data_IF_197422383970
#
_entry.id   IF_197422383970
#
_cell.length_a   1.000
_cell.length_b   1.000
_cell.length_c   1.000
_cell.angle_alpha   90.00
_cell.angle_beta   90.00
_cell.angle_gamma   90.00
#
_symmetry.space_group_name_H-M   'P 1'
#
loop_
_entity.id
_entity.type
_entity.pdbx_description
1 polymer ?
#
# COMPACT_ATOMS: atom_id res chain seq x y z
N UNK A 1 -50.83 -17.86 55.03
CA UNK A 1 -50.40 -18.77 53.76
C UNK A 1 -49.87 -17.70 52.86
N UNK A 2 -48.70 -17.25 52.75
CA UNK A 2 -47.92 -16.05 51.63
C UNK A 2 -46.77 -16.99 51.65
N UNK A 3 -46.73 -17.32 50.11
CA UNK A 3 -46.03 -17.67 49.00
C UNK A 3 -44.89 -16.64 48.92
N UNK A 4 -43.31 -16.53 48.75
CA UNK A 4 -42.11 -15.70 48.64
C UNK A 4 -42.00 -16.74 47.62
N UNK A 5 -42.28 -16.03 46.41
CA UNK A 5 -41.66 -16.64 44.98
C UNK A 5 -40.04 -15.71 45.33
N UNK A 6 -39.06 -16.98 44.57
CA UNK A 6 -37.77 -16.44 44.64
C UNK A 6 -37.61 -16.22 43.32
N UNK A 7 -37.41 -15.28 42.75
CA UNK A 7 -37.09 -14.55 41.52
C UNK A 7 -35.62 -14.74 41.40
N UNK A 8 -34.87 -15.86 40.77
CA UNK A 8 -33.56 -16.51 39.73
C UNK A 8 -33.40 -15.47 38.62
N UNK A 9 -32.82 -14.36 38.93
CA UNK A 9 -32.36 -13.43 37.36
C UNK A 9 -30.80 -14.55 36.96
N UNK A 10 -31.24 -15.21 36.28
CA UNK A 10 -29.95 -15.54 35.47
C UNK A 10 -28.99 -14.28 34.38
N UNK A 11 -28.39 -13.98 35.00
CA UNK A 11 -27.39 -12.74 34.70
C UNK A 11 -26.30 -13.66 33.50
N UNK A 12 -26.93 -13.83 31.91
CA UNK A 12 -25.98 -14.43 31.29
C UNK A 12 -25.16 -13.32 30.92
N UNK A 13 -23.89 -13.62 31.81
CA UNK A 13 -22.79 -13.11 31.46
C UNK A 13 -22.00 -13.32 30.06
N UNK A 14 -22.09 -12.55 29.30
CA UNK A 14 -21.51 -12.74 27.74
C UNK A 14 -20.16 -12.20 28.26
N UNK A 15 -19.63 -13.34 28.08
CA UNK A 15 -18.06 -12.96 27.91
C UNK A 15 -17.74 -12.23 26.57
N UNK A 16 -17.50 -11.26 26.65
CA UNK A 16 -16.86 -10.83 25.24
C UNK A 16 -15.41 -11.00 25.85
N UNK A 17 -15.00 -11.96 24.77
CA UNK A 17 -13.76 -12.55 24.37
C UNK A 17 -13.00 -11.34 24.12
N UNK A 18 -12.11 -10.25 24.48
CA UNK A 18 -10.62 -9.40 24.21
C UNK A 18 -10.44 -9.82 23.04
N UNK A 19 -10.34 -9.21 22.14
CA UNK A 19 -9.31 -9.64 20.57
C UNK A 19 -8.39 -9.76 21.27
N UNK A 20 -7.69 -10.79 20.01
CA UNK A 20 -6.31 -11.15 20.50
C UNK A 20 -5.43 -10.18 19.96
N UNK A 21 -4.33 -9.73 19.99
CA UNK A 21 -3.08 -8.58 18.95
C UNK A 21 -2.89 -10.15 18.02
N UNK A 22 -2.97 -9.26 17.01
CA UNK A 22 -1.39 -10.14 16.12
C UNK A 22 -0.52 -10.08 16.59
N UNK A 23 0.82 -10.60 16.08
CA UNK A 23 1.93 -10.99 15.99
C UNK A 23 2.81 -9.33 15.62
N UNK A 24 3.60 -8.91 16.91
CA UNK A 24 4.45 -7.47 15.94
C UNK A 24 4.67 -7.61 14.63
N UNK A 25 5.33 -9.02 13.89
CA UNK A 25 6.08 -9.20 13.21
C UNK A 25 5.61 -11.35 12.88
N UNK A 26 5.19 -10.50 11.35
CA UNK A 26 4.79 -12.22 10.71
C UNK A 26 5.84 -12.09 9.08
N UNK A 27 6.05 -13.59 9.44
CA UNK A 27 7.18 -13.72 7.95
C UNK A 27 6.89 -14.55 7.16
N UNK A 28 7.18 -14.25 5.92
CA UNK A 28 6.46 -14.85 4.94
C UNK A 28 7.37 -15.26 3.64
N UNK A 29 8.68 -16.39 3.91
CA UNK A 29 9.97 -16.83 2.98
C UNK A 29 9.15 -17.08 1.74
N UNK A 30 10.16 -16.59 1.18
CA UNK A 30 10.02 -17.47 -0.38
C UNK A 30 10.75 -18.58 -0.49
N UNK A 31 9.83 -19.31 -1.39
CA UNK A 31 10.83 -20.71 -1.28
C UNK A 31 10.34 -21.51 -2.68
N UNK A 32 10.84 -22.31 -3.42
CA UNK A 32 10.40 -23.05 -4.66
C UNK A 32 11.22 -22.40 -5.87
N UNK A 33 11.28 -22.83 -6.93
CA UNK A 33 12.01 -22.73 -8.33
C UNK A 33 11.56 -21.86 -8.92
N UNK A 34 10.73 -20.64 -8.48
CA UNK A 34 10.87 -19.45 -8.91
C UNK A 34 11.69 -18.38 -8.47
N UNK A 35 12.11 -18.90 -6.81
CA UNK A 35 12.81 -18.31 -6.30
C UNK A 35 14.37 -17.86 -6.91
N UNK A 36 14.70 -16.51 -7.42
CA UNK A 36 15.82 -16.12 -8.10
C UNK A 36 16.80 -15.27 -7.47
N UNK A 37 18.19 -15.75 -7.82
CA UNK A 37 19.37 -14.76 -7.22
C UNK A 37 19.62 -13.50 -8.57
N UNK A 38 20.13 -12.97 -8.55
CA UNK A 38 20.63 -11.56 -9.06
C UNK A 38 22.22 -11.82 -9.55
N UNK A 39 22.62 -10.70 -10.28
CA UNK A 39 24.08 -11.12 -10.87
C UNK A 39 25.31 -11.34 -9.39
N UNK A 40 24.59 -10.88 -8.33
CA UNK A 40 25.48 -10.34 -7.13
C UNK A 40 25.10 -12.20 -5.86
N UNK A 41 24.21 -12.40 -6.62
CA UNK A 41 23.56 -14.35 -5.85
C UNK A 41 22.62 -13.69 -4.62
N UNK A 42 22.23 -12.69 -4.59
CA UNK A 42 21.26 -12.19 -3.53
C UNK A 42 19.48 -12.69 -4.43
N UNK A 43 18.75 -12.83 -3.49
CA UNK A 43 17.37 -13.31 -4.21
C UNK A 43 17.05 -12.08 -4.32
N UNK A 44 15.80 -12.34 -5.43
CA UNK A 44 15.70 -11.24 -6.50
C UNK A 44 13.92 -10.54 -5.25
N UNK A 45 13.73 -9.56 -4.40
CA UNK A 45 12.20 -9.28 -3.82
C UNK A 45 11.90 -8.13 -5.12
N UNK A 46 12.28 -7.78 -5.84
CA UNK A 46 11.86 -6.99 -6.93
C UNK A 46 11.44 -5.36 -6.24
N UNK A 47 11.54 -4.34 -6.91
CA UNK A 47 12.07 -3.14 -7.12
C UNK A 47 11.04 -2.39 -6.73
N UNK A 48 10.10 -2.40 -7.20
CA UNK A 48 8.40 -2.13 -6.55
C UNK A 48 7.23 -2.98 -6.42
N UNK A 49 7.16 -2.91 -5.24
CA UNK A 49 5.85 -3.42 -4.64
C UNK A 49 4.50 -1.93 -4.29
N UNK A 50 3.37 -2.84 -4.26
CA UNK A 50 2.01 -2.44 -3.73
C UNK A 50 1.23 -3.44 -3.09
N UNK A 51 0.83 -2.77 -2.13
CA UNK A 51 0.23 -3.92 -1.04
C UNK A 51 -1.49 -3.65 -0.78
N UNK A 52 -2.11 -5.35 -1.17
CA UNK A 52 -3.38 -5.40 -1.34
C UNK A 52 -3.90 -4.76 -0.02
N UNK A 53 -5.48 -3.97 -0.05
CA UNK A 53 -5.92 -3.20 0.72
C UNK A 53 -5.73 -4.23 2.32
N UNK A 54 -6.33 -5.52 2.05
CA UNK A 54 -6.40 -6.70 2.95
C UNK A 54 -4.95 -7.24 3.39
N UNK A 55 -4.01 -6.88 2.77
CA UNK A 55 -2.36 -7.09 3.31
C UNK A 55 -2.43 -8.79 2.85
N UNK A 56 -3.24 -9.58 1.56
CA UNK A 56 -3.21 -10.71 1.38
C UNK A 56 -2.46 -10.69 0.01
N UNK A 57 -2.29 -9.85 -0.79
CA UNK A 57 -1.66 -9.69 -1.98
C UNK A 57 -0.78 -8.78 -2.14
N UNK A 58 0.34 -9.12 -2.98
CA UNK A 58 1.45 -7.61 -3.45
C UNK A 58 1.74 -7.86 -4.76
N UNK A 59 1.51 -6.61 -5.50
CA UNK A 59 1.96 -6.60 -6.99
C UNK A 59 3.19 -5.95 -6.71
N UNK A 60 3.95 -6.87 -7.36
CA UNK A 60 5.45 -6.44 -7.77
C UNK A 60 5.94 -6.70 -9.06
N UNK A 61 6.42 -5.48 -9.16
CA UNK A 61 7.12 -5.25 -10.67
C UNK A 61 8.81 -5.68 -10.66
N UNK A 62 9.37 -5.87 -11.91
CA UNK A 62 10.86 -6.04 -12.12
C UNK A 62 10.92 -7.66 -11.18
N UNK A 63 9.97 -8.54 -11.09
CA UNK A 63 10.11 -10.27 -10.48
C UNK A 63 11.33 -10.33 -10.63
N UNK A 64 12.27 -10.31 -11.18
CA UNK A 64 12.96 -10.98 -11.37
C UNK A 64 13.32 -12.38 -12.79
N UNK A 65 14.43 -13.31 -12.82
CA UNK A 65 13.93 -14.45 -13.52
C UNK A 65 13.35 -15.36 -13.04
N UNK A 66 12.50 -16.07 -14.05
CA UNK A 66 11.55 -17.14 -13.78
C UNK A 66 10.33 -16.58 -13.33
N UNK A 67 10.01 -15.44 -13.02
CA UNK A 67 8.65 -15.03 -12.52
C UNK A 67 8.21 -13.95 -13.91
N UNK A 68 6.93 -13.94 -14.45
CA UNK A 68 6.55 -12.87 -15.31
C UNK A 68 6.99 -11.51 -14.36
N UNK A 69 7.27 -10.37 -15.70
CA UNK A 69 7.54 -9.07 -15.81
C UNK A 69 7.17 -8.43 -14.47
N UNK A 70 5.62 -8.39 -14.05
CA UNK A 70 4.83 -7.79 -13.09
C UNK A 70 4.35 -9.53 -12.41
N UNK A 71 4.28 -9.63 -11.06
CA UNK A 71 3.60 -10.59 -10.68
C UNK A 71 2.75 -10.21 -9.46
N UNK A 72 2.22 -10.90 -9.44
CA UNK A 72 0.71 -10.71 -8.06
C UNK A 72 1.20 -12.22 -6.88
N UNK A 73 1.63 -11.35 -5.55
CA UNK A 73 2.55 -12.44 -4.84
C UNK A 73 1.13 -12.46 -3.86
N UNK A 74 0.61 -13.83 -3.16
CA UNK A 74 0.04 -14.16 -2.18
C UNK A 74 0.47 -14.76 -1.29
N UNK A 75 0.37 -14.07 0.13
CA UNK A 75 0.50 -13.86 1.74
C UNK A 75 -0.26 -15.19 1.76
N UNK A 76 0.48 -16.21 2.21
CA UNK A 76 -0.56 -17.51 2.49
C UNK A 76 -0.40 -17.67 4.27
N UNK A 77 -0.95 -17.31 5.17
CA UNK A 77 -0.91 -17.82 6.71
C UNK A 77 -1.41 -19.38 6.50
N UNK A 78 -0.33 -20.03 6.86
CA UNK A 78 -0.47 -21.62 7.46
C UNK A 78 -0.68 -21.67 9.06
N UNK A 79 -2.35 -22.01 9.74
CA UNK A 79 -3.02 -21.97 10.75
C UNK A 79 -2.85 -23.03 11.35
N UNK A 80 -1.87 -23.87 10.69
CA UNK A 80 -1.01 -24.94 11.43
C UNK A 80 0.30 -24.66 11.74
N UNK A 81 0.40 -24.20 13.54
CA UNK A 81 1.63 -23.68 13.64
C UNK A 81 2.70 -24.82 13.57
N UNK A 82 2.99 -25.75 12.76
CA UNK A 82 3.69 -26.75 12.38
C UNK A 82 4.45 -26.45 11.14
N UNK A 83 3.90 -25.59 10.26
CA UNK A 83 3.99 -25.11 8.53
C UNK A 83 4.46 -23.67 8.90
N UNK A 84 5.78 -23.20 8.51
CA UNK A 84 5.64 -21.69 8.27
C UNK A 84 4.78 -20.90 6.95
N UNK A 85 4.85 -20.14 6.90
CA UNK A 85 3.67 -18.72 5.91
C UNK A 85 4.64 -19.18 4.72
N UNK A 86 4.06 -18.99 3.96
CA UNK A 86 4.10 -19.01 2.49
C UNK A 86 3.68 -17.87 1.66
N UNK A 87 4.52 -17.82 0.31
CA UNK A 87 4.46 -17.09 -0.43
C UNK A 87 3.98 -17.53 -1.87
N UNK A 88 2.73 -17.60 -2.80
CA UNK A 88 2.21 -17.90 -3.68
C UNK A 88 1.99 -16.74 -5.01
N UNK A 89 3.07 -17.05 -6.31
CA UNK A 89 3.20 -16.19 -7.06
C UNK A 89 1.99 -16.48 -8.39
N UNK A 90 1.22 -15.62 -8.43
CA UNK A 90 0.39 -15.46 -10.02
C UNK A 90 1.40 -14.90 -10.92
N UNK A 91 0.81 -15.69 -12.45
CA UNK A 91 1.31 -14.83 -13.13
C UNK A 91 0.30 -13.85 -13.30
N UNK A 92 0.87 -12.59 -14.22
CA UNK A 92 -0.03 -11.54 -15.14
C UNK A 92 0.33 -10.83 -16.11
N UNK A 93 0.01 -10.88 -17.69
CA UNK A 93 -0.31 -10.22 -18.53
C UNK A 93 0.47 -8.93 -18.22
N UNK A 94 0.61 -8.57 -17.32
CA UNK A 94 0.91 -6.82 -17.06
C UNK A 94 2.38 -6.84 -17.22
N UNK A 95 2.17 -5.36 -17.20
CA UNK A 95 4.37 -5.18 -17.86
C UNK A 95 4.78 -4.08 -16.97
N UNK A 96 6.42 -3.89 -16.77
CA UNK A 96 6.81 -2.32 -15.94
C UNK A 96 6.69 -2.54 -14.84
N UNK A 97 6.38 -1.15 -14.46
CA UNK A 97 5.85 -0.58 -13.38
C UNK A 97 4.23 -0.24 -13.25
N UNK A 98 3.48 -1.74 -13.64
CA UNK A 98 2.11 -1.76 -13.47
C UNK A 98 1.40 -1.25 -11.82
N UNK A 99 0.18 -1.07 -12.01
CA UNK A 99 -0.27 -0.35 -10.51
C UNK A 99 -1.31 -0.68 -10.22
N UNK A 100 -2.25 -0.67 -8.80
CA UNK A 100 -3.46 -1.13 -8.85
C UNK A 100 -4.48 0.43 -8.54
N UNK A 101 -5.49 0.20 -8.57
CA UNK A 101 -6.18 1.09 -8.46
C UNK A 101 -6.21 1.23 -6.85
N UNK A 102 -5.53 2.23 -6.12
CA UNK A 102 -5.35 2.45 -4.98
C UNK A 102 -6.81 2.37 -4.03
N UNK A 103 -6.95 1.78 -2.76
CA UNK A 103 -8.04 1.91 -1.90
C UNK A 103 -8.86 0.46 -2.25
N UNK A 104 -8.98 0.44 -3.58
CA UNK A 104 -10.37 -0.59 -3.63
C UNK A 104 -9.70 -1.68 -4.51
N UNK A 105 -8.46 -1.59 -4.99
CA UNK A 105 -7.64 -2.78 -5.61
C UNK A 105 -8.66 -3.79 -6.97
N UNK A 106 -9.85 -3.23 -7.18
CA UNK A 106 -10.74 -3.89 -8.16
C UNK A 106 -9.89 -3.84 -9.30
N UNK A 107 -9.23 -3.42 -10.36
CA UNK A 107 -8.37 -3.43 -11.20
C UNK A 107 -7.24 -3.07 -11.15
N UNK A 108 -6.01 -3.76 -11.92
CA UNK A 108 -4.90 -3.93 -12.00
C UNK A 108 -4.52 -3.16 -13.41
N UNK A 109 -3.80 -2.14 -13.11
CA UNK A 109 -3.41 -1.68 -14.61
C UNK A 109 -1.94 -1.55 -15.39
N UNK A 110 -1.70 -2.07 -16.41
CA UNK A 110 -0.75 -1.87 -17.22
C UNK A 110 -0.31 -0.34 -17.35
N UNK A 111 1.01 -0.29 -17.87
CA UNK A 111 1.49 1.37 -18.01
C UNK A 111 0.46 1.83 -19.28
N UNK A 112 0.00 1.07 -19.87
CA UNK A 112 -0.71 1.35 -21.25
C UNK A 112 -2.04 1.58 -21.00
N UNK A 113 -2.46 1.68 -20.01
CA UNK A 113 -3.67 2.39 -19.24
C UNK A 113 -5.02 0.60 -19.70
N UNK A 114 -4.36 -0.32 -19.84
CA UNK A 114 -5.42 -1.36 -20.06
C UNK A 114 -6.03 -1.63 -18.67
N UNK A 115 -7.27 -1.89 -18.26
CA UNK A 115 -7.59 -2.03 -16.65
C UNK A 115 -7.95 -3.42 -17.05
N UNK A 116 -7.11 -4.56 -15.84
CA UNK A 116 -7.46 -5.60 -15.86
C UNK A 116 -8.27 -5.91 -14.27
N UNK A 117 -9.38 -6.81 -14.39
CA UNK A 117 -10.08 -7.30 -12.61
C UNK A 117 -8.99 -8.41 -12.25
N UNK A 118 -8.64 -8.05 -10.54
CA UNK A 118 -8.02 -8.83 -9.40
C UNK A 118 -8.13 -10.29 -9.73
N UNK A 119 -9.81 -10.42 -9.83
CA UNK A 119 -10.25 -11.56 -9.66
C UNK A 119 -10.28 -12.42 -11.34
N UNK A 120 -9.91 -11.65 -12.06
CA UNK A 120 -9.37 -12.13 -13.45
C UNK A 120 -8.20 -12.24 -13.52
N UNK A 121 -7.56 -12.10 -12.71
CA UNK A 121 -5.89 -12.50 -12.67
C UNK A 121 -5.95 -13.77 -11.78
N UNK A 122 -6.49 -13.97 -10.42
CA UNK A 122 -6.13 -14.48 -9.62
C UNK A 122 -6.86 -15.74 -10.47
N UNK A 123 -8.27 -16.07 -10.94
CA UNK A 123 -8.44 -17.31 -11.74
C UNK A 123 -7.57 -17.45 -13.10
N UNK A 124 -7.20 -16.99 -14.10
CA UNK A 124 -6.77 -16.68 -15.43
C UNK A 124 -5.23 -16.79 -15.63
N UNK A 125 -4.65 -16.29 -14.29
CA UNK A 125 -3.42 -15.56 -14.54
C UNK A 125 -3.06 -15.12 -16.20
N UNK A 126 -1.74 -15.12 -16.52
CA UNK A 126 -1.40 -14.57 -18.08
C UNK A 126 -2.44 -14.68 -18.90
N UNK A 127 -3.69 -15.42 -19.13
CA UNK A 127 -4.61 -15.49 -19.65
C UNK A 127 -5.86 -14.36 -19.66
N UNK A 128 -5.52 -13.95 -17.72
CA UNK A 128 -6.47 -12.74 -18.03
C UNK A 128 -6.53 -11.76 -18.86
N UNK A 129 -7.92 -11.21 -19.71
CA UNK A 129 -7.95 -10.03 -20.51
C UNK A 129 -8.15 -8.53 -19.75
N UNK A 130 -8.27 -7.66 -20.23
CA UNK A 130 -8.52 -6.88 -20.00
C UNK A 130 -9.59 -6.27 -20.60
N UNK A 131 -10.27 -5.46 -19.53
CA UNK A 131 -11.72 -5.02 -19.50
C UNK A 131 -12.33 -3.84 -20.30
N UNK A 132 -11.14 -2.80 -19.95
CA UNK A 132 -10.82 -1.67 -20.81
C UNK A 132 -9.74 -0.94 -20.87
N UNK A 133 -9.58 0.04 -21.33
CA UNK A 133 -8.56 1.07 -21.38
C UNK A 133 -8.99 2.56 -21.14
N UNK A 134 -8.19 3.36 -19.82
CA UNK A 134 -8.79 4.15 -20.03
C UNK A 134 -7.40 4.78 -18.88
N UNK A 135 -7.38 6.06 -17.77
CA UNK A 135 -6.57 7.15 -17.49
C UNK A 135 -5.69 7.51 -18.08
N UNK A 136 -4.93 7.76 -18.08
CA UNK A 136 -3.67 8.45 -18.28
C UNK A 136 -2.32 7.21 -18.06
N UNK A 137 -1.10 7.07 -19.49
CA UNK A 137 -0.82 5.95 -19.62
C UNK A 137 0.63 6.64 -19.56
N UNK A 138 1.58 5.67 -18.65
CA UNK A 138 2.89 6.05 -18.41
C UNK A 138 3.45 5.07 -17.49
N UNK A 139 4.87 5.39 -17.16
CA UNK A 139 5.75 4.24 -16.46
C UNK A 139 5.48 4.92 -15.03
N UNK A 140 5.45 6.37 -14.59
CA UNK A 140 5.33 6.58 -13.40
C UNK A 140 3.76 7.02 -12.81
N UNK A 141 3.10 6.01 -13.49
CA UNK A 141 1.34 6.32 -13.33
C UNK A 141 0.41 5.93 -12.49
N UNK A 142 -0.01 6.32 -11.55
CA UNK A 142 -0.72 5.96 -10.29
C UNK A 142 -2.31 6.00 -10.67
N UNK A 143 -3.34 5.10 -10.09
CA UNK A 143 -4.56 5.20 -9.91
C UNK A 143 -5.33 5.03 -8.46
N UNK A 144 -6.68 5.75 -8.41
CA UNK A 144 -7.06 5.54 -7.06
C UNK A 144 -8.76 5.46 -7.28
N UNK A 145 -9.60 5.16 -6.80
CA UNK A 145 -10.81 4.86 -7.13
C UNK A 145 -11.67 6.17 -5.90
N UNK A 146 -12.20 6.89 -6.80
CA UNK A 146 -12.63 7.73 -5.65
C UNK A 146 -14.16 7.95 -4.81
N UNK A 147 -14.20 8.33 -3.89
CA UNK A 147 -15.11 7.81 -2.66
C UNK A 147 -16.45 8.36 -2.83
N UNK A 148 -17.73 7.73 -2.75
CA UNK A 148 -19.07 8.19 -3.19
C UNK A 148 -19.65 7.36 -4.06
N UNK A 149 -18.67 6.43 -5.10
CA UNK A 149 -19.40 5.37 -6.08
C UNK A 149 -20.28 4.14 -5.54
N UNK A 150 -20.40 3.99 -6.57
CA UNK A 150 -20.81 2.72 -6.27
C UNK A 150 -20.18 1.19 -7.69
N UNK A 151 -20.56 0.18 -7.31
CA UNK A 151 -19.43 -1.14 -8.38
C UNK A 151 -20.07 -0.61 -9.73
N UNK A 152 -21.60 -0.05 -9.82
CA UNK A 152 -22.30 0.10 -11.30
C UNK A 152 -21.73 1.50 -11.38
N UNK A 153 -21.28 2.29 -11.09
CA UNK A 153 -20.55 3.90 -11.46
C UNK A 153 -19.85 4.08 -10.25
N UNK A 154 -18.93 4.70 -10.44
CA UNK A 154 -17.88 4.81 -9.93
C UNK A 154 -16.40 5.75 -10.64
N UNK A 155 -15.73 6.43 -9.70
CA UNK A 155 -14.90 7.11 -10.73
C UNK A 155 -13.55 6.41 -10.32
N UNK A 156 -12.49 6.41 -11.13
CA UNK A 156 -10.70 6.65 -11.20
C UNK A 156 -10.15 7.91 -11.61
N UNK A 157 -9.48 8.21 -10.50
CA UNK A 157 -8.44 9.37 -10.64
C UNK A 157 -7.44 8.98 -11.20
N UNK A 158 -6.60 9.26 -12.01
CA UNK A 158 -5.19 8.59 -12.12
C UNK A 158 -4.22 9.85 -12.68
N UNK A 159 -2.95 9.89 -11.90
CA UNK A 159 -2.17 10.59 -12.02
C UNK A 159 -0.55 10.34 -12.73
N UNK A 160 0.12 10.91 -13.25
CA UNK A 160 1.04 10.40 -13.66
C UNK A 160 2.42 11.70 -14.01
N UNK A 161 3.43 11.10 -13.91
CA UNK A 161 4.70 12.35 -14.28
C UNK A 161 5.94 11.60 -14.94
N UNK A 162 6.52 11.49 -15.96
CA UNK A 162 6.18 12.87 -17.27
C UNK A 162 4.98 12.21 -18.08
N UNK A 163 4.74 13.18 -18.89
CA UNK A 163 3.93 12.79 -19.64
C UNK A 163 4.52 12.51 -21.44
N UNK A 164 5.72 11.31 -21.10
CA UNK A 164 6.94 10.95 -22.45
C UNK A 164 6.77 9.54 -22.12
N UNK A 165 7.49 9.25 -24.01
CA UNK A 165 7.92 7.70 -23.60
C UNK A 165 8.70 7.25 -22.96
N UNK A 166 9.68 6.10 -23.02
CA UNK A 166 10.80 5.53 -22.28
C UNK A 166 11.90 6.44 -22.10
N UNK A 167 12.13 7.58 -23.59
CA UNK A 167 13.29 7.93 -23.80
C UNK A 167 13.37 9.49 -23.30
N UNK A 168 12.19 9.99 -22.79
CA UNK A 168 11.85 11.13 -22.32
C UNK A 168 11.47 11.52 -20.60
N UNK A 169 12.12 10.31 -20.43
CA UNK A 169 11.98 9.41 -18.28
C UNK A 169 12.23 10.78 -17.69
N UNK A 170 11.42 11.89 -16.83
CA UNK A 170 11.80 13.01 -15.93
C UNK A 170 11.02 14.31 -16.86
N UNK A 171 10.49 14.11 -18.13
CA UNK A 171 10.46 15.39 -18.68
C UNK A 171 8.78 16.05 -19.10
N UNK A 172 8.67 16.30 -18.02
CA UNK A 172 7.16 16.99 -18.30
C UNK A 172 6.35 17.09 -17.40
N UNK A 173 4.84 17.93 -17.06
CA UNK A 173 4.24 18.59 -16.11
C UNK A 173 3.33 17.74 -15.62
N UNK A 174 3.00 17.36 -14.45
CA UNK A 174 2.22 16.79 -13.67
C UNK A 174 0.95 16.57 -14.07
N UNK A 175 0.10 15.74 -14.21
CA UNK A 175 -1.06 15.98 -14.87
C UNK A 175 -2.19 14.35 -14.51
N UNK A 176 -3.48 14.84 -14.17
CA UNK A 176 -4.46 14.16 -13.62
C UNK A 176 -5.35 14.14 -14.84
N UNK A 177 -6.03 12.62 -14.50
CA UNK A 177 -7.00 12.70 -15.35
C UNK A 177 -8.42 11.37 -14.67
N UNK A 178 -9.42 11.87 -14.63
CA UNK A 178 -10.81 10.76 -13.82
C UNK A 178 -11.60 10.25 -14.89
N UNK A 179 -11.72 9.10 -14.90
CA UNK A 179 -12.66 8.38 -15.77
C UNK A 179 -14.09 7.89 -14.91
N UNK A 180 -15.31 8.02 -15.74
CA UNK A 180 -16.15 7.17 -15.25
C UNK A 180 -16.06 5.65 -15.36
N UNK A 181 -16.40 5.08 -14.57
CA UNK A 181 -16.31 2.94 -15.08
C UNK A 181 -17.59 2.37 -14.09
N UNK A 182 -17.97 1.98 -14.90
CA UNK A 182 -19.06 0.69 -14.49
C UNK A 182 -19.38 -0.62 -14.73
N UNK A 183 -19.60 -1.39 -13.77
CA UNK A 183 -20.01 -2.87 -13.96
C UNK A 183 -21.27 -3.32 -14.78
N UNK A 184 -21.75 -3.89 -15.22
CA UNK A 184 -23.14 -4.66 -16.01
C UNK A 184 -22.90 -5.66 -15.02
N UNK A 185 -24.26 -6.48 -15.00
CA UNK A 185 -24.78 -7.12 -14.35
C UNK A 185 -24.48 -9.04 -14.30
N UNK A 186 -23.29 -8.94 -15.53
CA UNK A 186 -22.46 -9.84 -15.70
C UNK A 186 -21.17 -9.81 -14.59
N UNK A 187 -20.68 -8.32 -14.64
CA UNK A 187 -19.75 -7.80 -13.41
C UNK A 187 -18.66 -7.46 -14.56
N UNK A 188 -18.97 -7.36 -16.14
CA UNK A 188 -18.34 -6.81 -17.21
C UNK A 188 -18.16 -4.97 -16.87
N UNK A 189 -16.61 -4.86 -16.60
CA UNK A 189 -16.04 -3.92 -16.11
C UNK A 189 -16.15 -2.95 -17.61
N UNK A 190 -16.51 -1.52 -18.31
CA UNK A 190 -16.54 -0.63 -19.32
C UNK A 190 -16.50 0.64 -18.69
N UNK A 191 -15.58 1.41 -19.25
CA UNK A 191 -15.61 2.82 -19.23
C UNK A 191 -16.31 3.56 -19.72
N UNK A 192 -17.41 4.69 -19.47
CA UNK A 192 -18.72 5.22 -19.44
C UNK A 192 -18.24 6.69 -20.42
N UNK A 193 -16.93 7.09 -19.69
CA UNK A 193 -16.63 8.18 -20.46
C UNK A 193 -15.27 8.36 -20.31
N UNK A 194 -14.77 9.09 -21.36
CA UNK A 194 -13.08 9.44 -21.05
C UNK A 194 -12.16 10.18 -20.20
N UNK A 195 -13.47 11.02 -20.06
CA UNK A 195 -12.64 11.99 -19.21
C UNK A 195 -11.52 12.96 -19.99
N UNK A 196 -11.05 14.09 -18.89
CA UNK A 196 -10.46 15.27 -19.47
C UNK A 196 -8.99 15.33 -19.20
N UNK A 197 -7.42 15.41 -19.76
CA UNK A 197 -6.19 15.07 -18.98
C UNK A 197 -6.20 16.75 -18.64
N UNK A 198 -5.89 16.86 -16.96
CA UNK A 198 -5.63 18.05 -16.33
C UNK A 198 -4.44 18.13 -16.08
N UNK A 199 -3.54 19.44 -16.77
CA UNK A 199 -2.62 19.67 -16.25
C UNK A 199 -2.25 20.45 -14.93
N UNK A 200 -1.48 19.76 -14.28
CA UNK A 200 -1.87 20.04 -12.18
C UNK A 200 -0.65 21.27 -12.06
N UNK A 201 -0.81 22.28 -10.65
CA UNK A 201 -0.05 22.92 -9.66
C UNK A 201 0.40 23.86 -10.33
N UNK A 202 -0.02 24.84 -11.53
CA UNK A 202 0.53 25.79 -11.76
C UNK A 202 0.53 27.01 -10.86
N UNK A 203 -0.72 26.60 -10.09
CA UNK A 203 -0.76 28.05 -8.89
C UNK A 203 0.65 27.79 -7.76
N UNK A 204 1.56 26.86 -8.07
CA UNK A 204 2.39 26.35 -7.17
C UNK A 204 3.95 26.94 -7.64
N UNK A 205 3.70 27.29 -9.08
CA UNK A 205 5.14 27.48 -9.68
C UNK A 205 6.16 28.54 -9.32
N UNK A 206 5.75 29.28 -8.20
CA UNK A 206 6.37 30.46 -7.47
C UNK A 206 6.92 29.68 -6.59
N UNK A 207 6.40 28.56 -5.92
CA UNK A 207 7.63 28.24 -4.43
C UNK A 207 7.76 26.78 -5.23
N UNK A 208 7.25 25.62 -5.64
CA UNK A 208 7.61 24.41 -6.12
C UNK A 208 8.02 24.49 -7.10
N UNK A 209 8.19 24.71 -8.12
CA UNK A 209 8.68 24.89 -9.19
C UNK A 209 7.92 24.51 -10.46
N UNK A 210 8.35 24.18 -11.70
CA UNK A 210 7.33 23.61 -12.71
C UNK A 210 7.31 22.40 -12.90
N UNK A 211 8.21 21.57 -12.19
CA UNK A 211 8.45 19.66 -12.17
C UNK A 211 8.57 19.61 -11.12
N UNK A 212 7.63 18.25 -10.89
CA UNK A 212 7.23 17.61 -9.85
C UNK A 212 7.49 15.73 -10.10
N UNK A 213 8.20 15.46 -9.25
CA UNK A 213 8.62 14.05 -9.18
C UNK A 213 8.10 12.73 -8.85
N UNK A 214 8.33 11.50 -9.14
CA UNK A 214 7.91 10.25 -8.60
C UNK A 214 6.22 10.36 -7.39
N UNK A 215 5.42 11.18 -8.57
CA UNK A 215 3.61 11.24 -7.66
C UNK A 215 3.56 9.76 -7.10
N UNK A 216 3.04 9.68 -5.89
CA UNK A 216 2.61 9.07 -5.26
C UNK A 216 0.76 9.37 -5.13
N UNK A 217 -0.18 8.63 -5.30
CA UNK A 217 -1.75 9.25 -5.02
C UNK A 217 -2.21 7.93 -3.40
N UNK A 218 -3.21 8.89 -3.13
CA UNK A 218 -3.68 8.77 -2.06
C UNK A 218 -4.45 7.67 -1.81
N UNK A 219 -5.26 6.44 -0.78
CA UNK A 219 -6.08 5.29 -1.09
C UNK A 219 -7.57 5.70 -2.01
N UNK A 220 -8.21 7.04 -1.43
CA UNK A 220 -9.51 7.76 -2.11
C UNK A 220 -9.13 9.08 -2.87
N UNK A 221 -8.00 8.74 -3.61
CA UNK A 221 -7.29 9.85 -4.28
C UNK A 221 -7.79 11.35 -4.10
N UNK A 222 -7.59 11.71 -2.63
CA UNK A 222 -7.65 13.39 -2.27
C UNK A 222 -6.77 13.96 -2.22
N UNK A 223 -5.80 13.38 -2.44
CA UNK A 223 -4.37 14.12 -1.72
C UNK A 223 -3.29 13.07 -2.79
N UNK A 224 -1.92 13.72 -3.08
CA UNK A 224 -1.19 13.29 -3.54
C UNK A 224 0.27 13.32 -3.21
N UNK A 225 0.79 12.60 -3.02
CA UNK A 225 2.74 12.61 -2.63
C UNK A 225 3.78 13.42 -4.03
N UNK A 226 4.69 13.94 -3.80
CA UNK A 226 5.62 14.12 -5.37
C UNK A 226 6.84 15.01 -4.78
N UNK A 227 7.69 15.39 -5.37
CA UNK A 227 9.25 16.01 -4.66
C UNK A 227 9.22 17.16 -6.39
N UNK A 228 9.05 18.15 -5.45
CA UNK A 228 9.97 18.99 -6.21
C UNK A 228 10.94 19.00 -7.05
N UNK A 229 11.50 18.80 -8.49
CA UNK A 229 12.77 18.85 -8.55
C UNK A 229 13.65 20.26 -8.52
N UNK A 230 12.70 21.32 -8.57
CA UNK A 230 14.03 22.64 -8.10
C UNK A 230 12.77 23.43 -7.52
N UNK A 231 12.76 23.50 -6.47
CA UNK A 231 11.95 24.50 -5.76
C UNK A 231 12.94 25.56 -5.68
N UNK A 232 11.94 26.95 -5.24
CA UNK A 232 12.14 28.28 -5.23
C UNK A 232 12.29 28.89 -4.28
N UNK A 233 11.50 28.41 -3.24
CA UNK A 233 11.81 28.80 -1.98
C UNK A 233 12.03 27.82 -0.59
N UNK A 234 12.59 26.65 -0.97
CA UNK A 234 12.96 25.72 -0.19
C UNK A 234 13.54 24.23 -0.88
N UNK A 235 14.60 23.60 -0.14
CA UNK A 235 15.10 22.88 -0.20
C UNK A 235 14.13 21.29 -1.13
N UNK A 236 14.87 21.03 -1.57
CA UNK A 236 14.38 19.45 -2.39
C UNK A 236 13.80 18.56 -1.39
N UNK A 237 12.36 18.45 -1.31
CA UNK A 237 11.72 17.49 -0.21
C UNK A 237 10.51 16.35 -0.83
N UNK A 238 10.38 15.39 -0.01
CA UNK A 238 9.52 14.88 -0.83
C UNK A 238 7.99 15.73 0.25
N UNK A 239 7.01 16.00 -0.71
CA UNK A 239 5.70 16.94 0.34
C UNK A 239 4.52 16.21 -0.30
N UNK A 240 3.54 16.20 0.19
CA UNK A 240 2.18 16.06 0.28
C UNK A 240 0.83 17.22 -0.29
N UNK A 241 0.74 17.26 -0.98
CA UNK A 241 -0.71 17.90 -1.82
C UNK A 241 -1.73 17.81 -1.89
N UNK A 242 -2.90 18.70 -1.54
CA UNK A 242 -3.84 17.76 -1.96
C UNK A 242 -4.42 18.35 -2.82
N UNK A 243 -5.26 17.69 -3.72
CA UNK A 243 -6.55 18.30 -5.06
C UNK A 243 -7.16 19.30 -4.96
N UNK A 244 -7.56 20.23 -5.41
CA UNK A 244 -8.32 21.38 -5.62
C UNK A 244 -9.36 20.82 -6.11
N UNK A 245 -10.27 21.57 -6.00
CA UNK A 245 -12.04 21.36 -6.43
C UNK A 245 -12.23 21.29 -8.03
N UNK A 246 -11.25 22.32 -8.39
CA UNK A 246 -10.72 21.90 -9.98
C UNK A 246 -9.94 20.87 -10.63
N UNK A 247 -9.85 20.48 -9.94
CA UNK A 247 -8.53 19.09 -10.56
C UNK A 247 -7.28 19.80 -10.90
N UNK A 248 -7.31 20.86 -10.73
CA UNK A 248 -5.83 21.50 -11.42
C UNK A 248 -5.13 22.63 -10.41
N UNK A 249 -5.76 23.16 -9.79
CA UNK A 249 -4.86 23.66 -8.88
C UNK A 249 -4.31 22.38 -7.24
N UNK A 250 -3.33 23.07 -6.91
CA UNK A 250 -2.84 22.27 -5.61
C UNK A 250 -2.38 22.88 -4.62
N UNK A 251 -2.65 22.49 -3.31
CA UNK A 251 -2.49 23.26 -2.06
C UNK A 251 -1.25 22.45 -1.45
N UNK A 252 -0.51 22.68 -0.82
CA UNK A 252 0.52 22.10 -0.35
C UNK A 252 0.02 21.76 1.05
N UNK A 253 0.02 20.60 1.71
CA UNK A 253 -0.41 20.48 3.08
C UNK A 253 0.54 19.79 4.17
N UNK A 254 1.88 19.41 3.50
CA UNK A 254 2.86 18.80 4.27
C UNK A 254 4.10 18.93 3.37
N UNK A 255 5.25 19.21 3.98
CA UNK A 255 6.55 19.11 3.52
C UNK A 255 7.58 17.82 4.92
N UNK A 256 7.66 17.15 4.23
CA UNK A 256 8.67 15.90 5.11
C UNK A 256 9.86 15.94 5.42
N UNK A 257 10.30 17.43 4.67
CA UNK A 257 11.75 17.51 5.04
C UNK A 257 12.65 16.48 4.59
N UNK A 258 12.73 15.76 3.89
CA UNK A 258 13.59 14.26 3.49
C UNK A 258 13.25 14.25 2.04
N UNK A 259 14.32 13.55 1.90
CA UNK A 259 14.37 13.25 -0.05
C UNK A 259 14.34 11.39 0.37
N UNK A 260 13.00 11.12 -0.50
CA UNK A 260 12.56 10.10 -0.12
C UNK A 260 12.43 9.66 -1.81
N UNK A 261 12.03 8.19 -2.70
CA UNK A 261 11.91 8.33 -3.70
C UNK A 261 10.29 8.15 -3.86
N UNK A 262 9.70 7.55 -2.90
CA UNK A 262 7.97 7.32 -3.18
C UNK A 262 7.64 7.37 -1.62
N UNK A 263 6.49 7.61 -1.38
CA UNK A 263 5.44 8.16 -0.22
C UNK A 263 4.63 6.73 -0.78
N UNK A 264 3.89 6.04 0.45
CA UNK A 264 2.54 5.04 0.72
C UNK A 264 1.71 5.85 1.88
N UNK A 265 0.36 6.45 1.38
CA UNK A 265 -0.49 6.90 2.01
C UNK A 265 -1.49 5.51 3.04
N UNK A 266 -1.39 5.92 4.34
CA UNK A 266 -2.23 5.09 5.14
C UNK A 266 -4.43 5.38 4.53
N UNK A 267 -4.97 4.84 5.14
CA UNK A 267 -6.01 5.48 5.49
C UNK A 267 -5.87 6.68 5.99
N UNK A 268 -6.93 6.95 5.73
CA UNK A 268 -7.55 8.61 6.44
C UNK A 268 -7.56 8.80 7.51
N UNK A 269 -8.10 7.70 8.21
CA UNK A 269 -8.02 7.84 9.83
C UNK A 269 -6.89 7.29 10.38
N UNK A 270 -6.17 6.85 9.91
CA UNK A 270 -4.72 6.61 10.47
C UNK A 270 -3.79 7.95 10.42
N UNK A 271 -4.05 8.65 9.28
CA UNK A 271 -3.20 9.60 9.47
C UNK A 271 -1.91 9.96 9.08
N UNK A 272 -1.37 8.76 8.51
CA UNK A 272 0.27 8.17 8.29
C UNK A 272 0.75 8.31 7.06
N UNK A 273 2.21 8.15 6.87
CA UNK A 273 2.66 8.11 5.21
C UNK A 273 3.57 6.53 5.68
N UNK A 274 3.65 6.06 4.83
CA UNK A 274 5.53 5.25 4.67
C UNK A 274 6.40 5.87 3.69
N UNK A 275 7.33 5.60 3.96
CA UNK A 275 8.33 5.47 3.36
C UNK A 275 9.60 4.85 3.32
N UNK A 276 10.45 4.55 2.11
CA UNK A 276 11.55 3.47 2.70
C UNK A 276 12.81 4.68 2.38
N UNK A 277 13.45 4.97 3.31
CA UNK A 277 14.64 5.70 3.42
C UNK A 277 15.74 5.24 3.46
N UNK A 278 17.29 5.24 2.51
CA UNK A 278 18.51 5.13 1.97
C UNK A 278 19.93 5.93 2.48
N UNK A 279 20.43 6.08 3.82
CA UNK A 279 21.33 6.94 3.63
C UNK A 279 20.73 8.63 4.36
N UNK A 280 19.61 9.01 3.83
CA UNK A 280 19.10 10.25 4.16
C UNK A 280 18.10 10.52 5.35
N UNK A 281 18.46 9.37 6.25
CA UNK A 281 17.54 9.32 7.67
C UNK A 281 18.96 9.56 8.68
N UNK A 282 20.25 10.22 8.63
CA UNK A 282 21.46 9.80 8.77
C UNK A 282 21.56 9.05 9.68
N UNK A 283 21.89 8.60 11.65
CA UNK A 283 22.40 7.68 12.11
C UNK A 283 21.09 6.53 12.13
N UNK A 284 19.83 7.28 11.46
CA UNK A 284 18.95 5.72 11.63
C UNK A 284 18.95 5.22 10.67
N UNK A 285 19.74 5.04 9.73
CA UNK A 285 19.88 4.34 8.37
C UNK A 285 19.55 3.97 7.30
N UNK A 286 19.28 2.49 6.50
CA UNK A 286 18.01 2.36 5.91
C UNK A 286 17.32 1.42 6.04
N UNK A 287 16.01 1.83 5.64
CA UNK A 287 14.76 0.91 6.16
C UNK A 287 13.62 1.76 5.86
N UNK A 288 12.58 1.15 6.60
CA UNK A 288 10.90 1.06 6.37
C UNK A 288 10.89 2.36 7.49
N UNK A 289 10.05 3.67 7.15
CA UNK A 289 9.76 4.22 8.16
C UNK A 289 7.86 4.75 8.06
N UNK A 290 7.49 4.45 9.42
CA UNK A 290 6.23 4.83 10.04
C UNK A 290 6.32 6.44 10.08
N UNK A 291 5.80 7.37 9.57
CA UNK A 291 5.18 8.68 9.59
C UNK A 291 4.16 9.07 9.98
N UNK A 292 3.90 9.51 11.16
CA UNK A 292 2.34 9.95 11.68
C UNK A 292 2.46 11.33 11.42
N UNK A 293 1.39 11.63 10.58
CA UNK A 293 1.57 13.09 10.26
C UNK A 293 0.79 14.39 11.11
N UNK A 294 0.12 13.57 12.31
CA UNK A 294 -0.14 14.81 13.11
C UNK A 294 0.35 14.94 14.67
N UNK A 295 1.72 14.01 14.86
CA UNK A 295 2.57 14.26 15.46
C UNK A 295 3.87 14.45 14.34
N UNK A 296 3.89 14.84 13.56
CA UNK A 296 5.17 15.10 12.80
C UNK A 296 6.04 14.23 13.00
N UNK A 297 5.91 13.14 12.94
CA UNK A 297 7.24 12.32 13.57
C UNK A 297 7.23 10.65 13.18
N UNK A 298 8.53 10.58 12.65
CA UNK A 298 8.92 8.91 12.17
C UNK A 298 9.05 8.13 13.36
N UNK A 299 8.91 7.12 12.87
CA UNK A 299 9.41 5.68 13.61
C UNK A 299 9.95 4.65 12.67
N UNK A 300 10.92 3.83 13.25
CA UNK A 300 11.16 2.70 13.11
C UNK A 300 10.37 1.14 13.31
N UNK A 301 10.41 0.41 12.22
CA UNK A 301 9.43 -0.78 12.56
C UNK A 301 10.49 -2.18 12.96
N UNK A 302 11.95 -1.93 13.68
CA UNK A 302 12.84 -2.86 14.25
C UNK A 302 12.04 -3.80 14.86
N UNK A 303 12.64 -5.58 14.35
CA UNK A 303 12.43 -6.72 15.20
C UNK A 303 13.73 -6.86 16.17
N UNK A 304 13.31 -6.83 17.26
CA UNK A 304 14.52 -6.59 18.15
C UNK A 304 14.64 -8.45 18.51
N UNK A 305 14.67 -9.32 17.67
CA UNK A 305 14.56 -10.61 17.55
C UNK A 305 15.10 -11.03 16.62
N UNK A 306 14.74 -10.37 15.29
CA UNK A 306 15.64 -10.90 13.96
C UNK A 306 16.42 -9.53 13.63
N UNK A 307 17.49 -9.70 12.87
CA UNK A 307 18.35 -8.67 11.69
C UNK A 307 17.59 -8.85 10.30
N UNK A 308 16.65 -7.98 10.17
CA UNK A 308 15.68 -7.14 9.63
C UNK A 308 16.45 -6.27 8.47
N UNK A 309 16.79 -6.63 7.31
CA UNK A 309 17.05 -5.52 6.04
C UNK A 309 16.01 -5.39 5.51
N UNK A 310 15.48 -4.44 4.90
CA UNK A 310 14.01 -3.95 4.18
C UNK A 310 14.63 -3.93 3.17
N UNK A 311 14.17 -4.17 1.93
CA UNK A 311 14.97 -3.97 0.46
C UNK A 311 13.57 -3.97 -0.79
N UNK A 312 12.56 -3.65 -0.62
CA UNK A 312 11.31 -3.09 -1.24
C UNK A 312 10.44 -2.34 -0.39
N UNK A 313 9.78 -1.30 -1.66
CA UNK A 313 9.18 0.03 -0.96
C UNK A 313 8.18 -1.03 -0.17
N UNK A 314 7.42 -0.40 0.85
CA UNK A 314 6.42 -0.72 2.05
C UNK A 314 4.99 -0.58 1.51
N UNK A 315 4.07 -1.38 2.34
CA UNK A 315 2.46 -0.73 1.89
C UNK A 315 1.64 -1.08 2.58
N UNK A 316 0.78 0.04 3.31
CA UNK A 316 -0.03 0.04 4.59
C UNK A 316 -1.37 -1.12 3.84
N UNK A 317 -2.11 -2.10 4.88
CA UNK A 317 -3.01 -2.52 5.04
C UNK A 317 -4.26 -1.93 5.44
N UNK A 318 -5.11 -1.73 5.24
CA UNK A 318 -6.53 -0.83 5.28
C UNK A 318 -7.19 -1.06 7.54
N UNK A 319 -6.37 -2.06 7.92
CA UNK A 319 -6.17 -2.69 9.37
C UNK A 319 -5.06 -2.03 9.92
N UNK A 320 -4.07 -1.41 9.35
CA UNK A 320 -2.91 -0.61 9.91
C UNK A 320 -1.59 -0.94 9.71
N UNK A 321 -1.63 -2.15 9.53
CA UNK A 321 -0.50 -2.88 9.53
C UNK A 321 0.15 -2.79 8.51
N UNK A 322 2.04 -2.64 8.31
CA UNK A 322 2.97 -2.62 7.53
C UNK A 322 2.99 -3.56 6.66
N UNK A 323 3.39 -3.53 5.60
CA UNK A 323 3.97 -4.69 4.72
C UNK A 323 5.25 -4.78 3.32
N UNK A 324 6.01 -4.97 3.85
CA UNK A 324 7.64 -4.60 3.36
C UNK A 324 7.88 -6.27 2.67
N UNK A 325 9.02 -6.41 1.76
CA UNK A 325 10.21 -7.40 1.29
C UNK A 325 11.77 -6.86 2.21
N UNK A 326 12.02 -8.21 2.69
CA UNK A 326 12.85 -8.14 3.68
C UNK A 326 13.79 -8.91 3.16
N UNK A 327 15.17 -9.03 3.52
CA UNK A 327 15.77 -9.89 4.10
C UNK A 327 16.34 -10.40 5.33
N UNK A 328 16.60 -11.66 6.15
CA UNK A 328 16.02 -11.73 7.56
C UNK A 328 17.24 -12.85 7.78
N UNK A 329 18.08 -13.04 8.96
CA UNK A 329 18.18 -14.37 9.49
C UNK A 329 17.60 -15.12 10.63
N UNK A 330 17.00 -16.67 10.08
CA UNK A 330 16.55 -17.20 11.34
C UNK A 330 18.09 -17.97 11.40
N UNK A 331 18.72 -18.01 12.85
CA UNK A 331 19.36 -18.34 13.92
C UNK A 331 18.40 -19.53 14.63
N UNK A 332 19.03 -20.47 14.49
CA UNK A 332 18.50 -21.69 15.54
C UNK A 332 20.01 -22.61 15.67
N UNK A 333 20.97 -21.97 17.08
CA UNK A 333 21.87 -22.06 17.38
C UNK A 333 22.72 -21.47 16.96
N UNK A 334 24.06 -21.84 16.73
CA UNK A 334 25.27 -21.45 15.72
C UNK A 334 24.93 -21.31 14.55
N UNK A 335 23.47 -21.57 13.95
CA UNK A 335 23.45 -21.85 12.18
C UNK A 335 22.63 -20.72 11.95
N UNK A 336 23.20 -19.47 11.35
CA UNK A 336 21.52 -18.77 10.75
C UNK A 336 21.45 -18.87 9.17
N UNK A 337 20.28 -19.45 8.66
CA UNK A 337 19.32 -19.00 7.51
C UNK A 337 19.66 -18.07 7.28
N UNK A 338 20.04 -17.24 6.05
CA UNK A 338 19.36 -15.94 5.18
C UNK A 338 18.19 -16.63 4.22
N UNK A 339 17.39 -15.93 4.76
CA UNK A 339 15.49 -15.60 4.18
C UNK A 339 15.74 -14.30 3.35
N UNK A 340 14.93 -14.76 1.98
CA UNK A 340 14.35 -13.59 1.65
C UNK A 340 12.61 -13.74 1.45
N UNK A 341 12.01 -12.44 1.55
CA UNK A 341 10.26 -12.70 1.43
C UNK A 341 9.40 -11.42 1.69
N UNK A 342 8.84 -11.52 2.26
CA UNK A 342 7.55 -10.64 2.90
C UNK A 342 7.70 -10.74 4.54
N UNK A 343 7.17 -9.15 5.50
CA UNK A 343 7.26 -9.20 6.16
C UNK A 343 6.44 -8.40 6.95
N UNK A 344 4.86 -9.04 7.65
CA UNK A 344 4.01 -8.14 8.04
C UNK A 344 4.51 -7.98 9.22
N UNK A 345 4.39 -6.37 9.59
CA UNK A 345 4.59 -5.76 10.85
C UNK A 345 3.26 -4.74 11.40
N UNK A 346 3.55 -4.95 13.07
CA UNK A 346 1.86 -4.11 13.33
C UNK A 346 2.82 -3.14 14.27
N UNK A 347 2.73 -1.71 13.48
CA UNK A 347 3.83 -0.68 14.02
C UNK A 347 3.45 -0.59 15.31
N UNK A 348 2.16 -0.31 16.40
CA UNK A 348 1.70 -0.12 17.53
C UNK A 348 2.91 -0.91 18.51
N UNK A 349 3.29 -1.77 17.76
CA UNK A 349 3.92 -2.77 19.06
C UNK A 349 5.53 -2.78 18.95
N UNK A 350 5.83 -1.63 17.60
CA UNK A 350 7.74 -1.27 17.44
C UNK A 350 8.15 -1.11 18.45
N UNK A 351 9.30 -1.21 18.90
CA UNK A 351 9.97 -0.45 20.28
C UNK A 351 10.46 0.64 19.91
N UNK A 352 9.92 1.24 19.20
CA UNK A 352 10.19 2.72 19.00
C UNK A 352 8.82 3.48 19.43
N UNK A 353 7.87 2.74 18.93
CA UNK A 353 6.06 3.54 19.18
C UNK A 353 5.91 2.84 20.76
N UNK A 354 6.20 2.02 21.54
CA UNK A 354 6.32 1.60 22.66
C UNK A 354 7.24 2.78 23.65
N UNK A 355 8.16 3.06 23.06
CA UNK A 355 8.97 4.08 24.10
C UNK A 355 8.41 5.11 24.07
N UNK A 356 7.60 5.67 22.56
CA UNK A 356 7.21 6.97 22.83
C UNK A 356 5.79 7.03 23.48
N UNK A 357 5.23 6.02 23.40
CA UNK A 357 4.14 5.90 24.22
C UNK A 357 4.30 5.76 25.52
N UNK A 358 5.27 5.28 26.27
CA UNK A 358 5.64 5.13 27.63
C UNK A 358 6.30 7.25 28.06
N UNK A 359 7.01 7.24 27.12
CA UNK A 359 7.68 8.74 27.45
C UNK A 359 6.68 9.97 27.23
N UNK A 360 6.00 9.46 26.36
CA UNK A 360 4.83 10.77 25.71
C UNK A 360 3.37 9.86 26.22
N UNK A 361 3.22 10.23 27.30
CA UNK A 361 1.82 9.72 28.06
C UNK A 361 0.70 9.88 27.53
N UNK A 362 0.40 11.71 27.12
CA UNK A 362 -1.02 12.29 26.59
C UNK A 362 -0.94 12.01 24.97
N UNK A 363 0.17 12.28 24.46
CA UNK A 363 0.23 11.94 22.79
C UNK A 363 0.32 10.59 22.09
N UNK A 364 0.76 10.10 23.39
CA UNK A 364 0.92 8.74 23.64
C UNK A 364 -0.53 7.65 22.92
N UNK A 365 -1.42 8.10 23.83
CA UNK A 365 -2.78 7.69 23.61
C UNK A 365 -3.71 7.84 22.49
N UNK A 366 -3.01 8.33 21.37
CA UNK A 366 -3.57 8.09 20.13
C UNK A 366 -3.22 6.97 19.31
N UNK A 367 -2.17 6.07 20.10
CA UNK A 367 -1.82 5.10 19.45
C UNK A 367 -2.59 3.70 20.06
N UNK A 368 -2.99 2.67 18.92
CA UNK A 368 -3.21 1.35 20.18
C UNK A 368 -2.29 0.66 20.35
N UNK A 369 -2.92 -0.01 21.54
CA UNK A 369 -1.26 -1.06 22.32
C UNK A 369 -0.68 -1.94 21.12
N UNK A 370 -2.16 -2.44 20.61
CA UNK A 370 -1.82 -3.16 18.67
C UNK A 370 -2.69 -3.52 17.97
N UNK A 371 -2.90 -4.30 17.36
CA UNK A 371 -3.95 -4.31 15.60
C UNK A 371 -4.05 -5.85 16.50
N UNK A 372 -5.62 -5.95 16.42
CA UNK A 372 -6.45 -7.26 16.88
C UNK A 372 -6.92 -8.15 15.60
N UNK A 373 -7.16 -9.51 15.90
CA UNK A 373 -7.49 -10.08 14.94
C UNK A 373 -8.80 -9.26 14.32
N UNK A 374 -9.76 -9.05 14.88
CA UNK A 374 -11.18 -8.23 14.80
C UNK A 374 -10.87 -7.35 13.62
N UNK A 375 -9.87 -6.28 14.27
CA UNK A 375 -9.43 -5.42 13.04
C UNK A 375 -9.13 -5.98 11.85
N UNK A 376 -8.20 -6.99 11.73
CA UNK A 376 -8.02 -7.76 10.47
C UNK A 376 -9.12 -8.63 9.67
N UNK A 377 -10.30 -9.29 10.47
CA UNK A 377 -11.54 -10.03 9.55
C UNK A 377 -12.31 -9.04 9.20
N UNK A 378 -12.21 -7.66 10.05
CA UNK A 378 -13.11 -6.76 9.57
C UNK A 378 -13.01 -5.98 7.89
N UNK A 379 -11.58 -5.95 7.89
CA UNK A 379 -10.74 -5.59 7.04
C UNK A 379 -10.82 -6.55 5.48
N UNK A 380 -10.96 -7.94 6.11
CA UNK A 380 -10.48 -9.07 4.74
C UNK A 380 -12.14 -9.08 4.60
N UNK A 381 -13.21 -8.95 5.42
CA UNK A 381 -14.86 -9.03 4.81
C UNK A 381 -15.09 -7.77 4.01
N UNK A 382 -14.64 -6.82 4.17
CA UNK A 382 -14.82 -5.14 3.60
C UNK A 382 -14.12 -5.67 2.18
N UNK A 383 -13.26 -6.12 1.86
CA UNK A 383 -12.35 -6.21 0.72
C UNK A 383 -12.94 -7.40 -0.07
N UNK A 384 -13.44 -8.47 0.61
CA UNK A 384 -14.33 -9.57 -0.33
C UNK A 384 -15.18 -8.82 -0.97
N UNK A 385 -16.06 -8.37 -0.11
CA UNK A 385 -17.56 -7.16 -0.39
C UNK A 385 -16.68 -6.71 -1.77
N UNK A 386 -15.62 -5.94 -1.93
CA UNK A 386 -15.19 -5.16 -3.03
C UNK A 386 -15.16 -6.00 -3.93
N UNK A 387 -14.38 -7.03 -4.05
CA UNK A 387 -14.18 -8.20 -5.08
C UNK A 387 -15.16 -9.08 -5.19
N UNK A 388 -16.08 -9.52 -4.72
CA UNK A 388 -17.30 -10.28 -4.80
C UNK A 388 -18.48 -9.90 -5.95
N UNK A 389 -17.61 -8.43 -6.67
CA UNK A 389 -18.61 -8.07 -7.81
C UNK A 389 -20.18 -8.06 -7.45
N UNK A 390 -20.68 -8.45 -6.78
CA UNK A 390 -22.21 -9.01 -6.77
C UNK A 390 -22.69 -7.28 -6.56
N UNK A 391 -23.50 -6.83 -7.27
CA UNK A 391 -24.48 -5.87 -7.42
C UNK A 391 -25.42 -6.66 -6.57
N UNK A 392 -25.48 -5.94 -5.54
CA UNK A 392 -26.87 -6.14 -4.61
C UNK A 392 -27.95 -5.48 -5.03
#
# INVERSE_FOLDING_TARGET
MKKIMLFISLVSVTNLMASECVPPHEYFPFSGNWVSRNDNGTVELGMYARVSPDGKYILRSFSGKGLSQVTLMELKRNDNKALSNSVIPYETPLSNEAFPVQGTWRYLVDTNGDHYKLTDILRKQKKAKKQFKGGISGFYTVAAELSGGSASDHQVRSLSWPSGNSENQGVGVLSNRIIKVGLDKNGVASKKDNGSVEYMCKNLRSSDGDVMSLPMISLDGSEFASMPQNPKDSDVSMRIYKFGNDHKSCERVLDLNVIVSKIIFSKPELNAVLFYASGSMGNRGNGVYFYDRDLKKTFTLDDPLKRVHADSFPGFTNDGRIVYGAFWQDCQDEKCIERAGYVISDPYQSPDIKDYMNQQVDPGKKFKSCITTDDVNKSLEAQEKIWSYKIL
#
